data_IF_238356351362
#
_entry.id   IF_238356351362
#
_cell.length_a   1.000
_cell.length_b   1.000
_cell.length_c   1.000
_cell.angle_alpha   90.00
_cell.angle_beta   90.00
_cell.angle_gamma   90.00
#
_symmetry.space_group_name_H-M   'P 1'
#
loop_
_entity.id
_entity.type
_entity.pdbx_description
1 polymer ?
#
# COMPACT_ATOMS: atom_id res chain seq x y z
N UNK A 1 -6.96 66.89 -40.19
CA UNK A 1 -6.01 65.96 -39.38
C UNK A 1 -6.85 64.69 -38.83
N UNK A 2 -6.96 63.45 -39.68
CA UNK A 2 -8.05 62.68 -39.67
C UNK A 2 -7.06 61.60 -38.53
N UNK A 3 -8.08 61.34 -37.06
CA UNK A 3 -7.68 60.34 -36.61
C UNK A 3 -7.94 59.05 -36.80
N UNK A 4 -6.64 57.69 -37.16
CA UNK A 4 -7.26 56.65 -37.77
C UNK A 4 -7.11 55.97 -36.47
N UNK A 5 -8.38 55.30 -35.61
CA UNK A 5 -8.50 53.93 -34.95
C UNK A 5 -8.36 53.02 -35.37
N UNK A 6 -6.80 52.27 -34.12
CA UNK A 6 -6.12 51.18 -34.97
C UNK A 6 -7.06 50.12 -33.35
N UNK A 7 -7.73 49.24 -34.65
CA UNK A 7 -8.82 47.91 -33.83
C UNK A 7 -7.98 47.08 -33.31
N UNK A 8 -8.46 46.43 -31.92
CA UNK A 8 -7.89 45.76 -31.47
C UNK A 8 -7.85 44.42 -31.80
N UNK A 9 -6.82 43.86 -32.21
CA UNK A 9 -7.16 42.12 -32.69
C UNK A 9 -8.08 41.38 -31.35
N UNK A 10 -8.59 40.93 -31.22
CA UNK A 10 -9.25 39.90 -30.28
C UNK A 10 -8.31 38.82 -29.93
N UNK A 11 -7.80 38.56 -29.09
CA UNK A 11 -6.91 37.38 -29.19
C UNK A 11 -7.62 36.00 -29.16
N UNK A 12 -8.13 34.95 -30.17
CA UNK A 12 -8.95 33.51 -29.73
C UNK A 12 -8.09 32.94 -28.37
N UNK A 13 -8.96 32.80 -27.82
CA UNK A 13 -8.27 32.06 -26.63
C UNK A 13 -8.17 30.98 -26.60
N UNK A 14 -7.69 30.15 -26.62
CA UNK A 14 -7.15 28.65 -26.81
C UNK A 14 -8.04 28.11 -25.49
N UNK A 15 -9.28 27.91 -25.41
CA UNK A 15 -9.78 27.06 -24.64
C UNK A 15 -9.60 25.86 -25.04
N UNK A 16 -8.05 25.05 -24.35
CA UNK A 16 -7.77 23.62 -24.17
C UNK A 16 -8.95 22.72 -23.55
N UNK A 17 -10.25 22.30 -24.34
CA UNK A 17 -11.20 21.41 -24.25
C UNK A 17 -10.69 20.52 -23.05
N UNK A 18 -11.16 19.91 -21.93
CA UNK A 18 -10.47 19.11 -20.67
C UNK A 18 -10.35 17.58 -21.63
N UNK A 19 -9.46 17.01 -21.25
CA UNK A 19 -8.81 16.14 -21.80
C UNK A 19 -10.01 14.91 -21.47
N UNK A 20 -11.16 14.79 -21.86
CA UNK A 20 -12.28 13.39 -21.36
C UNK A 20 -11.39 12.24 -21.40
N UNK A 21 -10.96 11.74 -20.28
CA UNK A 21 -9.89 10.32 -20.31
C UNK A 21 -10.82 9.54 -20.66
N UNK A 22 -10.19 8.80 -22.17
CA UNK A 22 -12.21 7.94 -22.43
C UNK A 22 -11.98 6.78 -21.44
N UNK A 23 -12.91 6.55 -21.49
CA UNK A 23 -13.35 5.06 -20.29
C UNK A 23 -12.80 3.75 -20.74
N UNK A 24 -11.68 3.34 -21.97
CA UNK A 24 -10.92 2.53 -22.48
C UNK A 24 -9.76 2.69 -21.53
N UNK A 25 -9.49 3.84 -20.89
CA UNK A 25 -8.29 3.83 -20.12
C UNK A 25 -7.72 3.30 -18.39
N UNK A 26 -8.91 3.04 -18.27
CA UNK A 26 -9.62 2.77 -16.60
C UNK A 26 -9.84 1.32 -17.20
N UNK A 27 -9.15 0.23 -15.42
CA UNK A 27 -9.66 -0.78 -15.73
C UNK A 27 -10.54 -1.15 -13.91
N UNK A 28 -11.85 -1.52 -14.11
CA UNK A 28 -12.48 -1.70 -13.25
C UNK A 28 -11.59 -2.48 -11.53
N UNK A 29 -11.46 -2.05 -10.35
CA UNK A 29 -10.80 -2.85 -9.70
C UNK A 29 -11.83 -4.23 -9.52
N UNK A 30 -11.29 -5.57 -9.16
CA UNK A 30 -12.12 -6.69 -8.97
C UNK A 30 -11.21 -7.61 -7.90
N UNK A 31 -11.95 -8.06 -6.73
CA UNK A 31 -11.42 -9.15 -6.06
C UNK A 31 -11.75 -10.31 -5.93
N UNK A 32 -10.88 -11.58 -6.17
CA UNK A 32 -11.22 -12.54 -6.41
C UNK A 32 -10.14 -13.20 -4.67
N UNK A 33 -10.76 -14.20 -4.31
CA UNK A 33 -10.32 -15.22 -3.07
C UNK A 33 -8.74 -15.76 -3.61
N UNK A 34 -8.45 -15.83 -5.20
CA UNK A 34 -7.39 -16.32 -5.58
C UNK A 34 -6.53 -15.27 -5.75
N UNK A 35 -7.16 -14.12 -5.44
CA UNK A 35 -5.58 -12.86 -5.87
C UNK A 35 -4.49 -12.84 -4.82
N UNK A 36 -3.37 -12.84 -5.64
CA UNK A 36 -2.12 -12.51 -4.82
C UNK A 36 -1.14 -11.51 -5.26
N UNK A 37 -0.39 -10.62 -4.04
CA UNK A 37 0.35 -9.50 -4.36
C UNK A 37 1.52 -10.47 -5.10
N UNK A 38 2.27 -10.04 -6.05
CA UNK A 38 3.26 -10.61 -6.22
C UNK A 38 4.28 -9.57 -6.44
N UNK A 39 5.35 -9.26 -5.49
CA UNK A 39 6.54 -8.47 -5.58
C UNK A 39 8.33 -8.63 -5.60
N UNK A 40 9.32 -7.87 -5.94
CA UNK A 40 10.57 -8.66 -5.61
C UNK A 40 10.63 -8.09 -3.95
N UNK A 41 11.50 -9.13 -3.39
CA UNK A 41 11.65 -9.20 -2.12
C UNK A 41 12.48 -7.72 -1.71
N UNK A 42 13.39 -7.05 -2.55
CA UNK A 42 13.85 -5.75 -2.11
C UNK A 42 12.34 -4.80 -1.71
N UNK A 43 11.34 -4.71 -3.03
CA UNK A 43 9.97 -4.03 -2.89
C UNK A 43 9.65 -4.27 -1.34
N UNK A 44 9.30 -5.70 -1.26
CA UNK A 44 8.73 -6.29 -0.01
C UNK A 44 9.41 -6.09 1.27
N UNK A 45 10.87 -5.42 1.01
CA UNK A 45 11.47 -5.13 2.76
C UNK A 45 11.80 -3.54 2.71
N UNK A 46 11.51 -2.68 1.59
CA UNK A 46 11.41 -1.64 1.49
C UNK A 46 10.61 -0.91 2.58
N UNK A 47 11.34 0.54 2.67
CA UNK A 47 10.86 1.28 3.62
C UNK A 47 9.97 2.12 3.46
N UNK A 48 8.53 1.68 3.62
CA UNK A 48 7.18 3.01 3.61
C UNK A 48 6.35 4.03 4.58
N UNK A 49 7.26 5.03 4.50
CA UNK A 49 7.44 5.97 5.63
C UNK A 49 6.33 6.68 5.66
N UNK A 50 5.35 7.31 5.46
CA UNK A 50 3.93 7.56 5.66
C UNK A 50 2.58 6.81 5.61
N UNK A 51 2.95 5.73 4.87
CA UNK A 51 1.27 5.16 4.96
C UNK A 51 0.60 4.46 6.57
N UNK A 52 -0.27 4.75 6.65
CA UNK A 52 -1.84 4.23 6.98
C UNK A 52 -1.85 2.93 7.03
N UNK A 53 -2.98 2.50 7.75
CA UNK A 53 -3.26 1.19 7.60
C UNK A 53 -4.35 1.20 5.76
N UNK A 54 -5.17 2.15 5.46
CA UNK A 54 -5.90 2.20 4.61
C UNK A 54 -5.27 2.49 3.25
N UNK A 55 -4.08 3.01 3.89
CA UNK A 55 -3.03 3.22 2.37
C UNK A 55 -2.51 2.07 1.93
N UNK A 56 -1.73 1.39 2.87
CA UNK A 56 -1.29 -0.10 3.10
C UNK A 56 -2.28 -1.41 2.15
N UNK A 57 -3.54 -1.13 2.42
CA UNK A 57 -4.69 -1.75 2.01
C UNK A 57 -5.06 -0.98 0.39
N UNK A 58 -4.81 -0.25 -0.07
CA UNK A 58 -5.02 -0.16 -1.09
C UNK A 58 -3.97 -0.50 -2.29
N UNK A 59 -2.59 0.33 -1.69
CA UNK A 59 -1.53 -0.61 -1.87
C UNK A 59 -1.58 -1.70 -2.48
N UNK A 60 -1.98 -2.69 -1.68
CA UNK A 60 -2.09 -4.62 -1.91
C UNK A 60 -3.25 -4.35 -3.13
N UNK A 61 -4.44 -3.88 -3.10
CA UNK A 61 -5.26 -3.93 -4.07
C UNK A 61 -5.07 -3.76 -5.20
N UNK A 62 -3.92 -2.56 -5.49
CA UNK A 62 -3.66 -1.94 -6.39
C UNK A 62 -2.29 -3.07 -7.56
N UNK A 63 -1.72 -3.50 -6.52
CA UNK A 63 -0.47 -4.45 -6.60
C UNK A 63 -1.20 -5.94 -7.01
N UNK A 64 -1.99 -6.14 -6.38
CA UNK A 64 -2.65 -7.87 -6.67
C UNK A 64 -3.36 -7.55 -8.14
N UNK A 65 -4.06 -6.11 -8.39
CA UNK A 65 -4.51 -6.30 -10.05
C UNK A 65 -3.71 -5.79 -11.20
N UNK A 66 -2.59 -5.52 -10.87
CA UNK A 66 -1.05 -5.13 -11.58
C UNK A 66 -1.00 -6.47 -11.80
N UNK A 67 -0.57 -7.31 -10.73
CA UNK A 67 -0.24 -8.76 -11.23
C UNK A 67 -0.71 -9.71 -11.83
N UNK A 68 -2.44 -9.51 -11.81
CA UNK A 68 -3.51 -10.24 -11.98
C UNK A 68 -3.77 -10.15 -13.82
N UNK A 69 -3.40 -8.98 -13.82
CA UNK A 69 -3.34 -8.50 -15.55
C UNK A 69 -2.51 -7.84 -16.15
N UNK A 70 -0.86 -8.49 -15.38
CA UNK A 70 0.26 -8.96 -16.02
C UNK A 70 0.36 -7.27 -16.84
N UNK A 71 -0.30 -5.91 -15.95
CA UNK A 71 0.12 -4.69 -16.81
C UNK A 71 0.06 -3.61 -15.34
N UNK A 72 0.76 -2.45 -15.80
CA UNK A 72 -0.02 -1.42 -15.04
C UNK A 72 -1.00 -0.77 -15.80
N UNK A 73 -2.07 -0.84 -15.48
CA UNK A 73 -3.35 0.11 -15.72
C UNK A 73 -3.36 1.73 -14.70
N UNK A 74 -3.99 2.63 -15.04
CA UNK A 74 -5.49 3.53 -14.63
C UNK A 74 -6.40 1.95 -13.87
N UNK A 75 -7.04 2.00 -12.45
CA UNK A 75 -7.57 2.08 -11.75
C UNK A 75 -8.82 2.40 -11.56
N UNK A 76 -10.28 1.84 -11.53
CA UNK A 76 -10.87 2.69 -11.26
C UNK A 76 -12.38 2.03 -10.02
N UNK A 77 -12.41 2.55 -9.01
CA UNK A 77 -13.41 1.72 -8.14
C UNK A 77 -14.11 2.72 -7.83
N UNK A 78 -15.43 1.99 -7.56
CA UNK A 78 -16.68 3.15 -6.78
C UNK A 78 -16.40 2.71 -5.20
N UNK A 79 -16.22 4.05 -4.75
CA UNK A 79 -15.83 4.10 -3.16
C UNK A 79 -16.26 3.37 -2.02
N UNK A 80 -17.58 3.15 -2.12
CA UNK A 80 -17.92 2.41 -1.11
C UNK A 80 -17.97 0.47 -1.44
N UNK A 81 -17.29 0.27 -2.78
CA UNK A 81 -16.97 -0.68 -2.48
C UNK A 81 -15.49 -0.73 -2.69
N UNK A 82 -14.92 0.01 -2.60
CA UNK A 82 -13.10 0.29 -2.26
C UNK A 82 -13.41 -0.15 -0.73
N UNK A 83 -14.38 0.62 -0.13
CA UNK A 83 -14.49 0.69 1.46
C UNK A 83 -14.62 -0.56 1.84
N UNK A 84 -15.74 -1.22 0.79
CA UNK A 84 -15.49 -2.60 1.82
C UNK A 84 -14.41 -3.49 1.40
N UNK A 85 -13.82 -3.41 0.01
CA UNK A 85 -12.90 -4.21 0.06
C UNK A 85 -11.49 -4.07 1.37
N UNK A 86 -11.41 -2.66 1.81
CA UNK A 86 -10.40 -2.50 2.89
C UNK A 86 -11.05 -2.52 4.53
N UNK A 87 -12.04 -3.46 3.92
CA UNK A 87 -12.85 -3.96 5.63
C UNK A 87 -13.41 -3.24 6.46
N UNK A 88 -14.21 -1.53 5.84
CA UNK A 88 -15.15 -1.30 6.26
C UNK A 88 -16.75 -1.60 6.40
N UNK A 89 -17.20 -1.73 7.46
CA UNK A 89 -18.59 -1.98 7.24
C UNK A 89 -19.68 -1.38 6.31
N UNK A 90 -21.06 -1.80 5.98
CA UNK A 90 -21.57 -0.98 4.87
C UNK A 90 -21.92 0.31 5.57
N UNK A 91 -22.30 0.31 6.89
CA UNK A 91 -22.63 1.62 7.53
C UNK A 91 -21.42 2.83 7.05
N UNK A 92 -20.60 2.61 7.49
CA UNK A 92 -18.98 3.27 7.65
C UNK A 92 -18.54 3.54 5.92
N UNK A 93 -18.65 2.43 5.34
CA UNK A 93 -18.38 2.85 4.25
C UNK A 93 -19.56 3.98 3.07
N UNK A 94 -20.88 3.30 3.49
CA UNK A 94 -22.37 4.77 3.30
C UNK A 94 -21.48 6.01 3.67
N UNK A 95 -20.90 6.27 4.92
CA UNK A 95 -20.90 7.54 6.10
C UNK A 95 -19.73 8.03 5.03
N UNK A 96 -18.81 7.56 4.54
CA UNK A 96 -17.63 7.88 4.38
C UNK A 96 -17.92 8.38 3.03
N UNK A 97 -18.59 7.39 2.20
CA UNK A 97 -19.73 8.45 0.85
C UNK A 97 -20.99 9.48 0.85
N UNK A 98 -21.13 9.80 2.42
CA UNK A 98 -21.99 10.98 2.65
C UNK A 98 -20.87 11.81 2.89
N UNK A 99 -20.19 11.78 3.35
CA UNK A 99 -19.19 12.72 3.82
C UNK A 99 -18.47 13.58 2.74
N UNK A 100 -17.83 12.46 1.92
CA UNK A 100 -16.99 12.82 0.49
C UNK A 100 -18.35 13.34 -0.20
N UNK A 101 -19.46 13.27 -0.43
CA UNK A 101 -20.48 13.67 -1.54
C UNK A 101 -21.00 15.41 -0.72
N UNK A 102 -20.82 15.33 0.43
CA UNK A 102 -21.26 16.59 0.68
C UNK A 102 -19.89 17.48 0.50
N UNK A 103 -18.95 17.56 0.72
CA UNK A 103 -17.32 17.89 -0.10
C UNK A 103 -16.83 17.13 -0.16
N UNK A 104 -16.86 17.04 -1.55
CA UNK A 104 -15.63 16.40 -2.48
C UNK A 104 -14.17 16.39 -2.20
N UNK A 105 -14.19 18.36 -1.97
CA UNK A 105 -12.93 18.15 -2.51
C UNK A 105 -12.22 18.36 -0.92
N UNK A 106 -12.81 18.98 0.40
CA UNK A 106 -12.52 18.79 1.49
C UNK A 106 -11.86 17.46 2.14
N UNK A 107 -12.89 16.27 1.69
CA UNK A 107 -12.96 14.89 2.03
C UNK A 107 -11.82 14.37 0.95
N UNK A 108 -11.58 14.42 -0.06
CA UNK A 108 -10.58 14.03 -1.06
C UNK A 108 -9.34 15.00 -0.90
N UNK A 109 -8.95 16.02 -0.51
CA UNK A 109 -7.63 16.50 -0.29
C UNK A 109 -7.19 15.46 0.81
N UNK A 110 -7.58 15.37 1.81
CA UNK A 110 -6.78 14.55 2.87
C UNK A 110 -6.28 13.09 2.21
N UNK A 111 -7.63 11.74 1.74
CA UNK A 111 -6.75 11.10 0.88
C UNK A 111 -6.26 10.90 0.00
N UNK A 112 -6.47 12.01 -1.16
CA UNK A 112 -5.85 12.27 -2.60
C UNK A 112 -4.21 12.59 -1.80
N UNK A 113 -4.26 13.37 -0.80
CA UNK A 113 -2.95 14.05 -0.77
C UNK A 113 -2.02 12.94 0.08
N UNK A 114 -3.20 12.55 0.63
CA UNK A 114 -1.92 11.25 1.52
C UNK A 114 -1.46 10.02 0.70
N UNK A 115 -2.41 9.46 -0.42
CA UNK A 115 -1.84 9.04 -1.15
C UNK A 115 -0.81 9.24 -2.43
N UNK A 116 -1.05 10.53 -2.78
CA UNK A 116 0.08 11.47 -3.58
C UNK A 116 1.57 11.17 -3.22
N UNK A 117 1.46 11.67 -1.67
CA UNK A 117 2.85 11.45 -1.31
C UNK A 117 3.26 10.80 -0.13
N UNK A 118 2.75 9.42 -0.94
CA UNK A 118 3.04 7.79 0.06
C UNK A 118 4.36 7.66 -1.28
N UNK A 119 5.55 6.99 -0.77
CA UNK A 119 6.43 6.45 -1.34
C UNK A 119 7.07 5.26 -0.25
N UNK A 120 7.85 4.92 -1.37
CA UNK A 120 8.40 3.25 -1.15
C UNK A 120 10.30 3.68 -1.14
N UNK A 121 11.27 3.68 -0.05
CA UNK A 121 12.81 3.70 -0.12
C UNK A 121 12.40 2.08 -0.40
N UNK A 122 13.38 1.80 -1.61
CA UNK A 122 14.16 0.50 -2.40
C UNK A 122 15.74 0.44 -2.34
N UNK A 123 15.87 -0.52 -1.17
CA UNK A 123 18.11 -0.45 -1.68
C UNK A 123 17.69 -2.02 -1.41
N UNK A 124 18.38 -2.31 -2.93
CA UNK A 124 18.74 -3.55 -4.04
C UNK A 124 20.23 -4.19 -3.35
N UNK A 125 19.89 -5.46 -3.10
CA UNK A 125 20.96 -5.94 -2.67
C UNK A 125 22.23 -5.89 -3.47
N UNK A 126 23.25 -5.17 -2.79
CA UNK A 126 24.66 -5.36 -3.68
C UNK A 126 24.77 -4.16 -3.93
N UNK A 127 23.96 -3.38 -4.06
CA UNK A 127 23.99 -1.74 -4.50
C UNK A 127 23.56 -0.62 -3.90
N UNK A 128 25.12 0.41 -3.33
CA UNK A 128 25.18 1.46 -2.14
C UNK A 128 24.29 2.84 -2.69
N UNK A 129 22.91 2.03 -3.70
CA UNK A 129 21.64 3.06 -3.86
C UNK A 129 20.29 2.73 -3.33
N UNK A 130 19.95 3.85 -2.73
CA UNK A 130 18.69 3.49 -1.91
C UNK A 130 17.48 4.24 -3.66
N UNK A 131 16.69 4.16 -4.02
CA UNK A 131 15.60 4.60 -4.68
C UNK A 131 13.97 4.84 -4.07
N UNK A 132 14.35 6.22 -4.39
CA UNK A 132 12.91 7.02 -3.48
C UNK A 132 11.73 6.76 -4.85
N UNK A 133 10.61 6.04 -4.71
CA UNK A 133 10.02 5.90 -5.64
C UNK A 133 8.31 6.55 -5.02
N UNK A 134 7.91 7.32 -5.34
CA UNK A 134 6.23 7.67 -5.63
C UNK A 134 5.47 6.18 -5.70
N UNK A 135 4.41 5.92 -5.02
CA UNK A 135 3.40 4.61 -5.38
C UNK A 135 2.41 4.94 -6.26
N UNK A 136 2.24 6.47 -6.48
CA UNK A 136 0.98 6.71 -7.09
C UNK A 136 1.50 7.85 -7.90
N UNK A 137 1.35 7.67 -9.44
CA UNK A 137 1.53 8.94 -10.18
C UNK A 137 0.14 9.43 -10.39
N UNK A 138 -0.80 9.35 -10.08
CA UNK A 138 -1.88 9.75 -10.32
C UNK A 138 -3.64 9.49 -9.18
N UNK A 139 -3.76 10.27 -8.61
CA UNK A 139 -5.28 9.73 -7.95
C UNK A 139 -6.14 10.93 -8.17
N UNK A 140 -7.27 10.84 -8.38
CA UNK A 140 -8.83 11.24 -8.81
C UNK A 140 -10.11 11.15 -8.07
N UNK A 141 -10.78 11.67 -7.57
CA UNK A 141 -12.05 11.50 -7.19
C UNK A 141 -13.38 12.28 -8.18
N UNK A 142 -13.85 11.38 -8.47
CA UNK A 142 -14.98 11.95 -9.52
C UNK A 142 -16.28 11.35 -9.37
N UNK A 143 -17.39 12.55 -9.04
CA UNK A 143 -18.61 11.95 -8.99
C UNK A 143 -19.22 12.05 -10.43
N UNK A 144 -19.59 10.18 -10.79
CA UNK A 144 -20.82 10.26 -11.92
C UNK A 144 -22.40 9.85 -11.36
N UNK A 145 -23.16 9.71 -11.82
CA UNK A 145 -24.78 9.40 -11.84
C UNK A 145 -24.21 9.19 -10.25
N UNK A 146 -24.30 10.44 -9.27
CA UNK A 146 -24.97 10.15 -7.51
C UNK A 146 -23.86 9.46 -7.16
N UNK A 147 -22.84 9.03 -7.53
CA UNK A 147 -21.75 7.66 -7.08
C UNK A 147 -20.21 8.57 -7.05
N UNK A 148 -19.66 8.27 -5.53
CA UNK A 148 -18.38 8.52 -6.10
C UNK A 148 -17.71 7.44 -6.53
N UNK A 149 -16.65 7.58 -7.26
CA UNK A 149 -15.35 6.93 -7.64
C UNK A 149 -14.19 7.45 -7.27
N UNK A 150 -13.00 6.63 -7.31
CA UNK A 150 -11.73 6.69 -7.22
C UNK A 150 -10.70 6.00 -8.24
N UNK A 151 -10.08 7.07 -9.10
CA UNK A 151 -9.24 6.62 -10.21
C UNK A 151 -7.71 6.93 -9.55
N UNK A 152 -6.69 5.42 -9.78
CA UNK A 152 -5.81 5.56 -9.57
C UNK A 152 -4.56 5.29 -10.34
N UNK A 153 -3.70 5.31 -10.62
CA UNK A 153 -2.42 4.87 -11.33
C UNK A 153 -1.64 4.09 -10.41
N UNK A 154 -0.56 3.69 -10.23
CA UNK A 154 0.61 3.55 -9.98
C UNK A 154 1.46 3.74 -10.47
N UNK A 155 2.64 4.31 -9.94
CA UNK A 155 3.72 5.07 -10.56
C UNK A 155 4.61 3.41 -11.61
N UNK A 156 5.39 4.19 -12.82
CA UNK A 156 5.65 3.14 -13.45
C UNK A 156 6.98 2.62 -13.15
N UNK A 157 7.47 3.33 -12.13
CA UNK A 157 8.91 2.78 -11.74
C UNK A 157 8.59 1.54 -10.99
N UNK A 158 7.51 1.23 -10.31
CA UNK A 158 7.34 -0.13 -9.98
C UNK A 158 7.18 -0.96 -10.26
N UNK A 159 6.71 -0.69 -11.99
CA UNK A 159 6.41 -2.30 -12.63
C UNK A 159 7.95 -3.06 -12.76
N UNK A 160 9.22 -2.82 -12.62
CA UNK A 160 10.17 -3.79 -12.43
C UNK A 160 10.50 -4.52 -11.27
N UNK A 161 9.43 -3.87 -10.07
CA UNK A 161 9.49 -4.56 -8.88
C UNK A 161 7.97 -5.17 -8.92
N UNK A 162 7.15 -5.51 -9.85
CA UNK A 162 5.79 -5.67 -9.54
C UNK A 162 5.52 -7.27 -10.76
N UNK A 163 6.21 -6.85 -11.91
CA UNK A 163 5.59 -7.81 -13.09
C UNK A 163 6.69 -8.09 -13.22
N UNK A 164 6.43 -9.58 -13.91
CA UNK A 164 7.36 -10.77 -14.43
C UNK A 164 8.33 -10.65 -13.86
N UNK A 165 8.49 -10.96 -12.59
CA UNK A 165 9.14 -12.19 -11.36
C UNK A 165 10.11 -12.82 -12.03
N UNK A 166 11.01 -13.41 -12.07
CA UNK A 166 11.89 -14.22 -12.13
C UNK A 166 12.66 -14.36 -11.29
N UNK A 167 12.87 -14.13 -10.28
CA UNK A 167 13.67 -14.46 -8.95
C UNK A 167 13.84 -13.55 -7.80
N UNK A 168 14.38 -13.91 -7.23
CA UNK A 168 13.83 -12.98 -5.40
C UNK A 168 12.66 -11.91 -5.61
N UNK A 169 11.37 -12.65 -5.25
CA UNK A 169 10.04 -12.12 -5.63
C UNK A 169 9.67 -12.86 -4.24
N UNK A 170 8.30 -12.44 -3.20
CA UNK A 170 7.85 -13.15 -2.53
C UNK A 170 6.28 -13.03 -3.18
N UNK A 171 5.38 -13.73 -2.35
CA UNK A 171 4.05 -13.58 -2.80
C UNK A 171 3.46 -13.81 -1.58
N UNK A 172 2.25 -12.76 -1.50
CA UNK A 172 1.51 -12.50 -0.72
C UNK A 172 -0.53 -13.23 -0.82
N UNK A 173 -0.58 -13.20 0.23
CA UNK A 173 -2.34 -13.33 -0.42
C UNK A 173 -2.93 -12.12 -0.17
N UNK A 174 -3.62 -11.45 -0.69
CA UNK A 174 -4.27 -10.47 -1.21
C UNK A 174 -5.36 -10.37 0.33
N UNK A 175 -5.54 -11.26 0.92
CA UNK A 175 -6.23 -11.21 2.50
C UNK A 175 -5.45 -10.35 3.57
N UNK A 176 -4.16 -10.79 3.78
CA UNK A 176 -2.70 -9.85 4.08
C UNK A 176 -2.95 -8.54 4.36
N UNK A 177 -3.26 -7.64 2.97
CA UNK A 177 -3.88 -6.36 3.35
C UNK A 177 -5.46 -6.12 3.63
N UNK A 178 -6.16 -6.95 2.98
CA UNK A 178 -7.87 -6.66 3.19
C UNK A 178 -8.36 -7.06 4.68
N UNK A 179 -8.10 -8.03 4.98
CA UNK A 179 -8.40 -8.28 6.43
C UNK A 179 -7.65 -7.88 7.20
N UNK A 180 -6.32 -7.71 7.11
CA UNK A 180 -5.46 -7.26 8.39
C UNK A 180 -6.26 -5.99 9.39
N UNK A 181 -6.31 -5.83 10.62
CA UNK A 181 -6.83 -4.52 11.19
C UNK A 181 -5.91 -3.90 11.89
N UNK A 182 -4.65 -4.55 11.54
CA UNK A 182 -3.10 -3.08 11.95
C UNK A 182 -2.57 -3.57 10.85
N UNK A 183 -1.58 -2.22 10.81
CA UNK A 183 -0.65 -1.76 10.01
C UNK A 183 0.62 -3.35 10.00
N UNK A 184 0.63 -2.99 11.73
CA UNK A 184 1.83 -3.77 11.53
C UNK A 184 2.00 -5.95 11.25
N UNK A 185 0.80 -5.66 10.97
CA UNK A 185 0.20 -7.13 11.00
C UNK A 185 0.63 -7.35 8.89
N UNK A 186 0.52 -6.65 8.39
CA UNK A 186 0.72 -6.13 6.83
C UNK A 186 2.16 -6.43 6.83
N UNK A 187 2.81 -5.22 7.88
CA UNK A 187 4.57 -5.39 7.48
C UNK A 187 5.09 -6.60 8.01
N UNK A 188 4.33 -6.74 8.92
CA UNK A 188 5.67 -8.36 9.35
C UNK A 188 5.28 -9.24 8.55
N UNK A 189 3.96 -9.56 8.50
CA UNK A 189 3.44 -10.37 6.89
C UNK A 189 4.50 -10.61 5.61
N UNK A 190 4.49 -9.59 5.34
CA UNK A 190 5.49 -8.81 4.22
C UNK A 190 6.74 -9.22 4.15
N UNK A 191 7.13 -8.74 5.12
CA UNK A 191 8.65 -8.59 5.64
C UNK A 191 9.32 -10.08 5.74
N UNK A 192 8.29 -10.71 6.95
CA UNK A 192 8.77 -12.51 6.92
C UNK A 192 8.38 -13.27 5.41
N UNK A 193 7.35 -13.05 4.55
CA UNK A 193 7.37 -13.52 3.35
C UNK A 193 8.83 -13.32 2.05
N UNK A 194 9.10 -12.05 2.75
CA UNK A 194 10.50 -11.66 1.56
C UNK A 194 11.71 -12.54 2.35
N UNK A 195 11.65 -13.05 3.24
CA UNK A 195 12.43 -13.52 4.23
C UNK A 195 12.71 -14.94 4.06
N UNK A 196 11.56 -15.57 4.11
CA UNK A 196 11.60 -17.19 3.87
C UNK A 196 11.34 -17.41 2.42
N UNK A 197 11.78 -18.73 2.42
CA UNK A 197 11.52 -19.31 1.23
C UNK A 197 9.90 -20.79 1.10
N UNK A 198 9.56 -20.20 -0.34
CA UNK A 198 8.40 -21.64 0.14
C UNK A 198 8.79 -23.02 0.32
N UNK A 199 8.36 -23.78 1.37
CA UNK A 199 8.78 -25.20 1.95
C UNK A 199 9.71 -25.39 3.15
N UNK A 200 10.27 -24.03 3.45
CA UNK A 200 11.35 -23.70 4.18
C UNK A 200 10.54 -23.44 5.61
N UNK A 201 11.21 -23.47 6.56
CA UNK A 201 11.35 -22.97 7.96
C UNK A 201 12.33 -22.43 8.27
N UNK A 202 12.39 -21.19 8.86
CA UNK A 202 13.23 -20.49 9.30
C UNK A 202 13.34 -19.53 10.07
N UNK A 203 14.31 -19.32 10.81
CA UNK A 203 14.20 -18.46 11.74
C UNK A 203 14.95 -16.90 11.72
N UNK A 204 13.97 -15.76 11.94
CA UNK A 204 14.03 -14.76 11.79
C UNK A 204 14.19 -13.75 12.48
N UNK A 205 15.84 -13.15 12.71
CA UNK A 205 15.90 -12.36 13.84
C UNK A 205 15.74 -10.76 12.85
N UNK A 206 15.44 -9.89 14.45
CA UNK A 206 15.44 -8.47 14.05
C UNK A 206 15.95 -7.94 15.47
N UNK A 207 16.56 -6.92 15.12
CA UNK A 207 17.19 -6.04 16.05
C UNK A 207 16.29 -5.29 16.68
N UNK A 208 16.15 -4.80 17.99
CA UNK A 208 15.02 -3.53 18.04
C UNK A 208 15.35 -2.42 17.40
N UNK A 209 16.26 -1.59 16.64
CA UNK A 209 16.27 -1.14 15.92
C UNK A 209 15.53 -1.17 14.62
N UNK A 210 16.11 -2.47 13.83
CA UNK A 210 15.18 -3.32 12.42
C UNK A 210 14.09 -3.21 12.85
N UNK A 211 13.63 -3.70 13.80
CA UNK A 211 11.93 -3.95 14.25
C UNK A 211 11.46 -2.93 14.20
N UNK A 212 11.82 -1.86 15.05
CA UNK A 212 11.01 -0.60 14.83
C UNK A 212 11.27 0.03 13.64
N UNK A 213 11.79 0.02 12.86
CA UNK A 213 12.06 0.43 11.82
C UNK A 213 10.80 -0.35 10.27
N UNK A 214 10.68 -1.74 10.45
CA UNK A 214 10.33 -2.50 9.60
C UNK A 214 8.42 -2.23 10.35
N UNK A 215 8.40 -2.12 11.44
CA UNK A 215 7.20 -2.11 11.71
C UNK A 215 6.15 -0.24 12.12
N UNK A 216 7.54 0.26 12.26
CA UNK A 216 7.05 2.10 12.60
C UNK A 216 6.51 2.23 13.46
N UNK A 217 7.27 1.50 14.52
CA UNK A 217 6.85 1.24 16.11
C UNK A 217 7.32 3.49 17.00
N UNK A 218 6.27 3.38 17.48
CA UNK A 218 6.35 4.77 18.05
C UNK A 218 7.80 4.63 19.22
N UNK A 219 8.33 5.41 19.24
CA UNK A 219 9.53 5.34 19.98
C UNK A 219 9.04 4.65 21.57
N UNK A 220 8.04 5.21 22.25
CA UNK A 220 7.22 4.36 23.07
C UNK A 220 7.98 3.04 23.57
N UNK A 221 7.57 2.75 22.01
CA UNK A 221 7.56 0.89 21.93
C UNK A 221 9.31 0.34 21.54
N UNK A 222 10.15 1.00 21.21
CA UNK A 222 11.26 0.40 20.94
C UNK A 222 11.78 -0.05 21.53
N UNK A 223 11.89 0.39 23.10
CA UNK A 223 12.74 -0.31 24.13
C UNK A 223 11.76 -0.87 24.97
N UNK A 224 10.64 -0.56 25.28
CA UNK A 224 9.98 -1.19 26.04
C UNK A 224 9.00 -3.24 25.32
N UNK A 225 10.09 -3.96 25.34
CA UNK A 225 9.98 -5.59 24.66
C UNK A 225 8.25 -6.01 25.08
N UNK A 226 7.78 -5.55 26.35
CA UNK A 226 6.53 -6.20 27.39
C UNK A 226 5.60 -5.76 26.12
N UNK A 227 5.44 -4.52 26.29
CA UNK A 227 4.44 -3.63 25.42
C UNK A 227 4.52 -4.03 24.16
N UNK A 228 5.84 -4.02 23.54
CA UNK A 228 5.19 -3.89 22.54
C UNK A 228 4.89 -5.40 21.92
N UNK A 229 5.58 -6.27 22.86
CA UNK A 229 4.81 -7.80 22.47
C UNK A 229 3.23 -7.69 22.55
N UNK A 230 3.09 -7.53 23.97
CA UNK A 230 1.76 -7.37 24.15
C UNK A 230 0.58 -6.66 23.14
N UNK A 231 1.10 -5.73 23.04
CA UNK A 231 -0.07 -4.52 22.29
C UNK A 231 0.28 -4.55 20.50
N UNK A 232 1.35 -4.78 20.19
CA UNK A 232 2.02 -5.02 18.54
C UNK A 232 1.99 -6.51 18.28
N UNK A 233 3.04 -7.32 18.65
CA UNK A 233 3.34 -8.59 18.22
C UNK A 233 2.24 -9.94 18.07
N UNK A 234 1.99 -9.54 19.67
CA UNK A 234 0.91 -10.92 19.89
C UNK A 234 -0.38 -10.81 18.76
N UNK A 235 -0.85 -9.59 18.68
CA UNK A 235 -1.67 -9.10 17.58
C UNK A 235 -1.74 -9.16 16.40
N UNK A 236 -0.31 -8.97 15.55
CA UNK A 236 0.41 -8.71 14.60
C UNK A 236 0.90 -10.62 13.83
N UNK A 237 0.69 -11.45 15.33
CA UNK A 237 1.16 -12.78 15.16
C UNK A 237 -0.37 -13.34 14.86
N UNK A 238 -1.14 -13.02 15.37
CA UNK A 238 -2.57 -13.97 15.57
C UNK A 238 -2.73 -13.21 13.88
N UNK A 239 -2.96 -12.10 13.69
CA UNK A 239 -3.34 -11.72 12.19
C UNK A 239 -2.76 -12.43 11.14
N UNK A 240 -1.26 -13.14 11.18
CA UNK A 240 -0.61 -13.36 10.04
C UNK A 240 -0.71 -14.40 10.17
N UNK A 241 -1.34 -15.68 11.40
CA UNK A 241 -1.59 -16.68 11.19
C UNK A 241 -2.68 -17.29 11.01
N UNK A 242 -3.66 -16.61 10.99
CA UNK A 242 -4.93 -16.59 10.17
C UNK A 242 -5.20 -16.29 9.24
N UNK A 243 -4.64 -15.97 8.24
CA UNK A 243 -4.34 -16.43 6.69
C UNK A 243 -4.51 -17.87 6.70
N UNK A 244 -5.32 -18.19 5.46
CA UNK A 244 -4.77 -19.50 5.01
C UNK A 244 -3.65 -19.81 4.16
N UNK A 245 -3.77 -18.76 3.18
CA UNK A 245 -2.33 -18.83 2.75
C UNK A 245 -0.67 -17.83 3.32
N UNK A 246 0.17 -18.02 3.02
CA UNK A 246 1.23 -17.87 2.65
C UNK A 246 2.46 -17.42 4.49
N UNK A 247 2.90 -17.20 4.76
CA UNK A 247 3.84 -17.42 5.97
C UNK A 247 3.18 -18.13 7.02
N UNK A 248 3.73 -18.80 7.94
CA UNK A 248 3.14 -19.06 9.35
C UNK A 248 4.37 -18.31 10.05
N UNK A 249 3.70 -18.12 11.18
CA UNK A 249 4.59 -17.83 12.93
C UNK A 249 4.58 -18.79 13.64
N UNK A 250 5.38 -19.54 13.97
CA UNK A 250 5.18 -20.63 14.84
C UNK A 250 5.40 -20.35 15.99
N UNK A 251 6.52 -19.49 16.87
CA UNK A 251 6.77 -19.06 17.81
C UNK A 251 7.61 -17.79 17.26
N UNK A 252 7.50 -16.84 18.56
CA UNK A 252 8.67 -15.94 18.49
C UNK A 252 9.05 -15.83 20.10
N UNK A 253 10.51 -14.47 20.14
CA UNK A 253 11.23 -14.94 21.35
C UNK A 253 11.94 -13.51 21.59
N UNK A 254 11.63 -13.00 22.70
CA UNK A 254 12.69 -11.79 22.78
C UNK A 254 14.45 -12.26 23.11
N UNK A 255 15.18 -11.59 21.87
CA UNK A 255 16.53 -11.74 21.78
C UNK A 255 17.33 -10.44 23.09
N UNK A 256 17.83 -11.09 23.90
CA UNK A 256 18.49 -10.33 24.76
C UNK A 256 20.11 -10.40 24.85
N UNK A 257 21.09 -9.00 25.07
CA UNK A 257 21.71 -9.04 25.26
C UNK A 257 22.84 -8.75 26.97
N UNK A 258 23.03 -9.69 27.66
CA UNK A 258 22.88 -9.59 28.84
C UNK A 258 21.22 -9.57 29.51
N UNK A 259 21.43 -8.61 30.34
CA UNK A 259 19.88 -8.53 31.31
C UNK A 259 19.17 -7.34 29.84
N UNK A 260 20.05 -6.80 28.82
CA UNK A 260 18.88 -5.80 27.91
C UNK A 260 18.10 -6.71 27.10
N UNK A 261 17.27 -5.72 26.67
CA UNK A 261 16.52 -5.99 25.06
C UNK A 261 17.28 -5.49 24.17
N UNK A 262 17.25 -6.67 23.66
CA UNK A 262 18.42 -6.70 22.40
C UNK A 262 17.44 -6.61 20.89
N UNK A 263 16.32 -7.53 20.70
CA UNK A 263 15.21 -7.60 19.50
C UNK A 263 14.57 -8.72 19.70
N UNK A 264 13.96 -9.20 18.22
CA UNK A 264 12.96 -9.95 18.40
C UNK A 264 13.26 -11.33 17.43
N UNK A 265 13.29 -12.81 17.66
CA UNK A 265 13.49 -13.77 16.65
C UNK A 265 12.32 -14.45 16.66
N UNK A 266 11.82 -14.41 15.19
CA UNK A 266 10.48 -15.47 14.97
C UNK A 266 10.92 -16.76 14.02
N UNK A 267 10.41 -17.73 14.76
CA UNK A 267 10.37 -19.04 13.85
C UNK A 267 9.31 -18.93 12.88
N UNK A 268 9.62 -19.14 11.56
CA UNK A 268 8.78 -18.84 10.38
C UNK A 268 8.94 -19.79 9.80
N UNK A 269 7.21 -20.34 9.24
CA UNK A 269 7.69 -21.49 7.89
C UNK A 269 6.48 -20.99 6.63
N UNK A 270 6.94 -21.48 5.88
CA UNK A 270 5.88 -20.73 4.53
C UNK A 270 5.35 -21.67 3.76
N UNK A 271 4.45 -21.91 4.25
CA UNK A 271 3.39 -23.27 2.69
C UNK A 271 3.87 -23.43 1.23
#
# INVERSE_FOLDING_TARGET
MKIVKKGVKKSKGYTRKPKVYREEEFKEIYESKTMKVVMRNCLALGKFPNMNLEQEKLLGIALANAHSRGEFYSYRCEITKLAKMIGYDKSSANKLAEAMNKDVVMAGEDLVGSLMTSYVIVTEEGKEKASFISLFEKVVIEKENSKLYIYFRLNRELKPYVLKQTGNFCILALDLFTKSTSPYSIRLGRVLSAKVMRGEEKEVSFTKEELAEVLKLPDFYKDNYYETKRIILERAVKEVNYLEEGVKIVSFSRLAEGRKYAGVSFVVKKG
#
